data_IF_335775973418
#
_entry.id   IF_335775973418
#
_cell.length_a   1.000
_cell.length_b   1.000
_cell.length_c   1.000
_cell.angle_alpha   90.00
_cell.angle_beta   90.00
_cell.angle_gamma   90.00
#
_symmetry.space_group_name_H-M   'P 1'
#
loop_
_entity.id
_entity.type
_entity.pdbx_description
1 polymer ?
#
# COMPACT_ATOMS: atom_id res chain seq x y z
N UNK A 1 -8.12 -21.93 -6.02
CA UNK A 1 -7.06 -22.09 -4.95
C UNK A 1 -6.05 -21.37 -5.61
N UNK A 2 -5.28 -21.82 -6.87
CA UNK A 2 -4.41 -20.91 -7.43
C UNK A 2 -4.42 -19.78 -7.88
N UNK A 3 -6.10 -19.58 -8.03
CA UNK A 3 -6.05 -18.34 -8.54
C UNK A 3 -6.29 -16.66 -7.18
N UNK A 4 -6.12 -17.30 -6.02
CA UNK A 4 -6.93 -16.83 -5.07
C UNK A 4 -5.27 -16.41 -4.73
N UNK A 5 -4.32 -17.33 -4.91
CA UNK A 5 -2.91 -16.84 -4.63
C UNK A 5 -2.30 -15.99 -5.36
N UNK A 6 -2.55 -16.19 -6.72
CA UNK A 6 -2.06 -14.69 -7.36
C UNK A 6 -2.71 -14.28 -7.00
N UNK A 7 -3.77 -13.58 -6.96
CA UNK A 7 -4.52 -12.56 -6.22
C UNK A 7 -4.09 -11.85 -5.43
N UNK A 8 -3.54 -12.46 -4.07
CA UNK A 8 -2.97 -12.27 -3.15
C UNK A 8 -1.26 -11.51 -3.22
N UNK A 9 -0.84 -12.33 -4.08
CA UNK A 9 0.93 -11.81 -4.58
C UNK A 9 0.99 -10.83 -5.15
N UNK A 10 -0.02 -10.55 -5.79
CA UNK A 10 -0.31 -8.85 -7.00
C UNK A 10 -0.34 -8.37 -5.78
N UNK A 11 -1.31 -8.02 -4.95
CA UNK A 11 -2.08 -7.41 -3.76
C UNK A 11 -0.83 -7.22 -3.10
N UNK A 12 0.37 -7.94 -2.81
CA UNK A 12 1.80 -7.58 -2.04
C UNK A 12 2.48 -7.08 -2.93
N UNK A 13 2.59 -7.07 -4.40
CA UNK A 13 3.43 -6.27 -5.09
C UNK A 13 2.75 -4.75 -4.96
N UNK A 14 1.47 -4.74 -5.26
CA UNK A 14 0.90 -3.14 -4.93
C UNK A 14 0.87 -2.79 -3.41
N UNK A 15 1.65 -3.19 -2.58
CA UNK A 15 1.90 -2.96 -1.10
C UNK A 15 3.11 -2.56 -1.47
N UNK A 16 4.21 -3.36 -2.09
CA UNK A 16 5.64 -2.74 -1.23
C UNK A 16 5.88 -1.80 -2.58
N UNK A 17 5.01 -1.69 -3.84
CA UNK A 17 5.26 -0.30 -4.33
C UNK A 17 4.34 0.71 -4.00
N UNK A 18 3.47 1.07 -3.48
CA UNK A 18 2.76 1.50 -2.64
C UNK A 18 3.79 2.29 -1.61
N UNK A 19 4.68 1.70 -0.51
CA UNK A 19 5.66 1.81 -0.05
C UNK A 19 6.83 2.65 -0.54
N UNK A 20 7.67 2.07 -2.19
CA UNK A 20 8.93 2.58 -2.47
C UNK A 20 8.13 3.87 -2.83
N UNK A 21 7.19 4.39 -3.38
CA UNK A 21 7.00 5.55 -4.14
C UNK A 21 6.61 6.68 -2.54
N UNK A 22 6.17 5.85 -1.35
CA UNK A 22 6.47 7.38 -0.18
C UNK A 22 8.10 7.24 -0.06
N UNK A 23 8.79 6.58 -0.01
CA UNK A 23 10.36 6.06 0.06
C UNK A 23 10.48 7.65 -0.68
N UNK A 24 10.66 7.34 -2.14
CA UNK A 24 11.16 7.91 -3.49
C UNK A 24 10.53 9.44 -3.19
N UNK A 25 9.45 9.78 -2.65
CA UNK A 25 8.88 11.08 -2.39
C UNK A 25 9.09 11.78 -1.22
N UNK A 26 9.81 11.05 -0.26
CA UNK A 26 10.15 11.65 0.89
C UNK A 26 11.65 11.22 1.57
N UNK A 27 12.81 10.17 0.76
CA UNK A 27 14.12 9.96 1.02
C UNK A 27 14.96 11.13 0.37
N UNK A 28 15.73 12.01 1.01
CA UNK A 28 16.61 12.61 0.39
C UNK A 28 15.96 13.99 0.76
N UNK A 29 14.91 14.37 0.76
CA UNK A 29 14.83 15.66 1.23
C UNK A 29 15.05 16.41 2.33
N UNK A 30 15.21 17.52 1.70
CA UNK A 30 15.26 19.10 2.92
C UNK A 30 14.30 18.94 4.97
N UNK A 31 14.67 19.01 5.40
CA UNK A 31 13.66 19.10 6.71
C UNK A 31 12.61 20.17 6.06
N UNK A 32 12.98 21.01 5.54
CA UNK A 32 11.75 22.06 5.00
C UNK A 32 11.01 21.58 4.17
N UNK A 33 11.54 21.08 2.98
CA UNK A 33 10.82 20.30 2.17
C UNK A 33 10.13 18.59 2.42
N UNK A 34 10.54 18.34 3.44
CA UNK A 34 9.72 16.55 4.07
C UNK A 34 8.44 17.46 4.88
N UNK A 35 7.93 18.51 5.28
CA UNK A 35 7.65 18.97 5.73
C UNK A 35 6.30 19.04 5.34
N UNK A 36 6.67 19.90 4.12
CA UNK A 36 5.79 19.93 2.79
C UNK A 36 5.52 19.25 2.08
N UNK A 37 5.89 17.88 2.28
CA UNK A 37 5.81 16.85 1.03
C UNK A 37 4.94 15.79 1.69
N UNK A 38 5.89 15.47 3.01
CA UNK A 38 5.32 14.37 3.57
C UNK A 38 3.94 13.97 3.93
N UNK A 39 3.12 14.95 4.50
CA UNK A 39 1.87 14.76 5.12
C UNK A 39 1.00 14.36 3.76
N UNK A 40 1.23 14.76 2.26
CA UNK A 40 0.39 14.53 1.00
C UNK A 40 0.72 12.91 0.82
N UNK A 41 2.11 12.39 0.81
CA UNK A 41 2.69 11.34 1.41
C UNK A 41 1.60 10.43 1.75
N UNK A 42 2.25 10.26 2.92
CA UNK A 42 1.60 9.96 3.99
C UNK A 42 -0.02 9.68 3.70
N UNK A 43 -0.64 10.45 3.47
CA UNK A 43 -2.28 10.33 3.29
C UNK A 43 -2.42 9.51 1.85
N UNK A 44 -1.93 9.68 0.63
CA UNK A 44 -1.94 9.06 -0.52
C UNK A 44 -1.13 7.06 0.15
N UNK A 45 -0.07 7.19 0.80
CA UNK A 45 -0.12 5.55 1.18
C UNK A 45 -1.20 5.01 2.06
N UNK A 46 -1.39 5.96 2.77
CA UNK A 46 -2.80 5.18 3.78
C UNK A 46 -3.95 4.85 3.12
N UNK A 47 -4.31 5.98 2.19
CA UNK A 47 -5.28 5.16 1.16
C UNK A 47 -5.41 4.14 0.38
N UNK A 48 -3.82 4.01 -0.13
CA UNK A 48 -3.32 2.81 -1.01
C UNK A 48 -3.70 1.71 0.09
N UNK A 49 -2.82 1.55 1.11
CA UNK A 49 -3.13 0.83 2.04
C UNK A 49 -4.01 -0.07 2.68
N UNK A 50 -5.15 1.42 2.71
CA UNK A 50 -6.48 1.23 3.00
C UNK A 50 -7.48 -0.23 2.16
N UNK A 51 -7.01 0.35 0.83
CA UNK A 51 -7.69 -0.35 -0.70
C UNK A 51 -7.41 -1.68 -0.72
N UNK A 52 -6.18 -1.66 -0.54
CA UNK A 52 -5.42 -3.37 -0.21
C UNK A 52 -5.94 -4.49 0.79
N UNK A 53 -5.84 -3.64 1.62
CA UNK A 53 -6.39 -4.16 3.23
C UNK A 53 -7.99 -4.75 2.76
N UNK A 54 -8.88 -3.42 1.98
CA UNK A 54 -10.23 -4.27 1.91
C UNK A 54 -10.23 -5.33 0.65
N UNK A 55 -9.11 -5.21 -0.58
CA UNK A 55 -9.41 -6.23 -1.57
C UNK A 55 -8.63 -7.57 -0.72
N UNK A 56 -7.49 -7.59 -0.08
CA UNK A 56 -7.05 -8.91 0.61
C UNK A 56 -8.08 -9.41 1.41
N UNK A 57 -9.57 -8.79 1.94
CA UNK A 57 -10.49 -9.23 2.96
C UNK A 57 -11.40 -10.00 2.39
N UNK A 58 -11.33 -9.28 0.78
CA UNK A 58 -12.81 -9.81 -0.24
C UNK A 58 -11.97 -10.87 -0.43
N UNK A 59 -10.77 -11.42 -0.48
CA UNK A 59 -9.83 -12.96 -0.89
C UNK A 59 -10.08 -13.87 -0.22
N UNK A 60 -10.44 -13.18 0.65
CA UNK A 60 -10.37 -14.54 1.64
C UNK A 60 -12.12 -15.42 2.06
N UNK A 61 -12.04 -16.28 1.72
CA UNK A 61 -13.24 -17.09 1.41
C UNK A 61 -14.48 -17.04 2.68
N UNK A 62 -15.24 -16.71 2.65
CA UNK A 62 -16.58 -16.18 3.91
C UNK A 62 -16.90 -17.41 4.20
N UNK A 63 -16.03 -18.80 3.99
CA UNK A 63 -16.40 -20.48 4.88
C UNK A 63 -15.29 -20.55 6.00
N UNK A 64 -14.89 -19.62 6.46
CA UNK A 64 -13.88 -20.23 7.80
C UNK A 64 -14.50 -19.38 8.87
N UNK A 65 -15.77 -19.24 9.27
CA UNK A 65 -16.57 -18.87 10.21
C UNK A 65 -17.51 -20.42 10.50
#
# INVERSE_FOLDING_TARGET
MAATNEAEELLLIEEADAWFEYLEATRSQSEVRYQEVEPWAWARLSQRLRAIRARMARLRPAAAA
#
